data_IF_157434555055
#
_entry.id   IF_157434555055
#
_cell.length_a   1.000
_cell.length_b   1.000
_cell.length_c   1.000
_cell.angle_alpha   90.00
_cell.angle_beta   90.00
_cell.angle_gamma   90.00
#
_symmetry.space_group_name_H-M   'P 1'
#
loop_
_entity.id
_entity.type
_entity.pdbx_description
1 polymer ?
#
# COMPACT_ATOMS: atom_id res chain seq x y z
N UNK A 1 -12.65 -4.80 -15.97
CA UNK A 1 -11.62 -3.96 -15.36
C UNK A 1 -11.19 -4.30 -13.81
N UNK A 2 -12.51 -4.42 -12.81
CA UNK A 2 -12.11 -4.92 -11.86
C UNK A 2 -11.68 -5.95 -11.45
N UNK A 3 -12.22 -7.34 -12.46
CA UNK A 3 -11.68 -8.33 -12.03
C UNK A 3 -10.33 -8.50 -12.18
N UNK A 4 -9.85 -7.96 -13.49
CA UNK A 4 -8.31 -8.14 -13.59
C UNK A 4 -7.28 -7.77 -12.64
N UNK A 5 -8.07 -6.41 -11.94
CA UNK A 5 -6.74 -5.97 -10.97
C UNK A 5 -6.94 -7.12 -9.62
N UNK A 6 -8.06 -7.46 -9.83
CA UNK A 6 -8.49 -8.26 -8.26
C UNK A 6 -7.46 -9.83 -8.95
N UNK A 7 -7.23 -10.08 -10.14
CA UNK A 7 -6.96 -11.37 -10.46
C UNK A 7 -5.14 -11.23 -10.70
N UNK A 8 -4.59 -9.71 -10.53
CA UNK A 8 -3.37 -9.16 -10.71
C UNK A 8 -2.43 -9.32 -9.18
N UNK A 9 -3.97 -8.90 -7.87
CA UNK A 9 -3.64 -8.97 -6.72
C UNK A 9 -3.31 -10.43 -6.00
N UNK A 10 -4.59 -11.24 -6.54
CA UNK A 10 -4.54 -12.36 -6.17
C UNK A 10 -3.15 -13.33 -6.88
N UNK A 11 -2.78 -12.78 -7.57
CA UNK A 11 -1.05 -13.08 -8.07
C UNK A 11 0.13 -12.80 -7.73
N UNK A 12 -0.38 -11.51 -7.16
CA UNK A 12 0.92 -11.11 -6.20
C UNK A 12 1.60 -12.16 -5.13
N UNK A 13 2.86 -12.01 -4.93
CA UNK A 13 3.48 -13.19 -3.80
C UNK A 13 3.01 -12.68 -2.22
N UNK A 14 1.87 -10.91 -2.11
CA UNK A 14 1.47 -10.56 -1.04
C UNK A 14 0.26 -9.89 -0.98
N UNK A 15 -1.04 -10.49 -1.54
CA UNK A 15 -1.89 -10.03 -2.26
C UNK A 15 -2.78 -9.41 -0.44
N UNK A 16 -2.62 -9.83 0.35
CA UNK A 16 -3.37 -8.66 1.46
C UNK A 16 -2.48 -7.58 2.10
N UNK A 17 -0.65 -7.63 1.74
CA UNK A 17 -0.36 -6.57 1.55
C UNK A 17 -0.52 -5.49 0.63
N UNK A 18 -0.89 -5.55 -0.81
CA UNK A 18 -1.34 -4.88 -1.72
C UNK A 18 -2.58 -4.55 -1.90
N UNK A 19 -3.43 -5.06 -1.50
CA UNK A 19 -4.55 -4.67 -1.00
C UNK A 19 -4.70 -4.03 0.25
N UNK A 20 -4.37 -4.29 1.28
CA UNK A 20 -4.39 -3.33 2.04
C UNK A 20 -3.96 -1.59 1.95
N UNK A 21 -3.08 -1.83 1.50
CA UNK A 21 -1.79 -0.49 0.81
C UNK A 21 -2.69 0.00 -0.13
N UNK A 22 -3.25 -0.16 -0.97
CA UNK A 22 -4.21 0.45 -1.98
C UNK A 22 -5.72 0.86 -1.81
N UNK A 23 -6.40 -0.06 -0.50
CA UNK A 23 -7.47 0.46 0.71
C UNK A 23 -7.12 1.59 1.27
N UNK A 24 -6.18 1.79 2.07
CA UNK A 24 -5.54 3.02 2.68
C UNK A 24 -5.20 4.40 1.32
N UNK A 25 -4.37 4.15 0.61
CA UNK A 25 -4.20 5.42 0.08
C UNK A 25 -5.04 5.78 -1.10
N UNK A 26 -6.31 4.65 -1.82
CA UNK A 26 -7.46 4.92 -1.69
C UNK A 26 -8.62 5.43 -0.93
N UNK A 27 -8.39 5.24 0.57
CA UNK A 27 -9.07 5.54 1.66
C UNK A 27 -8.93 7.21 2.43
N UNK A 28 -7.60 7.44 2.03
CA UNK A 28 -6.27 8.60 2.40
C UNK A 28 -7.23 9.86 1.33
N UNK A 29 -7.40 9.21 0.01
CA UNK A 29 -7.70 10.59 -1.12
C UNK A 29 -6.41 11.54 -1.21
N UNK A 30 -5.18 11.18 -0.61
CA UNK A 30 -3.78 11.97 -0.70
C UNK A 30 -2.72 11.04 -0.44
N UNK A 31 -1.26 11.72 -0.88
CA UNK A 31 -0.29 11.01 -1.06
C UNK A 31 -0.26 11.05 0.63
N UNK A 32 0.59 9.72 1.22
CA UNK A 32 0.71 9.29 2.71
C UNK A 32 2.36 9.40 2.49
N UNK A 33 3.02 9.48 3.60
CA UNK A 33 4.57 8.77 3.99
C UNK A 33 4.65 7.60 3.81
N UNK A 34 5.14 7.20 3.46
CA UNK A 34 5.99 5.33 3.44
C UNK A 34 5.54 4.95 4.73
N UNK A 35 6.52 5.61 5.46
CA UNK A 35 6.24 5.18 7.16
C UNK A 35 5.07 5.15 8.21
N UNK A 36 4.11 5.94 7.54
CA UNK A 36 2.81 6.14 7.82
C UNK A 36 2.12 5.06 7.55
N UNK A 37 2.32 4.85 5.98
CA UNK A 37 1.50 3.80 5.52
C UNK A 37 1.81 2.40 5.91
N UNK A 38 3.05 1.87 5.96
CA UNK A 38 3.59 0.71 6.57
C UNK A 38 3.24 0.42 8.22
N UNK A 39 3.03 1.54 9.17
CA UNK A 39 2.63 1.40 10.38
C UNK A 39 1.36 1.39 9.99
N UNK A 40 0.37 1.71 9.02
CA UNK A 40 -1.01 1.34 8.99
C UNK A 40 -1.26 0.08 8.69
N UNK A 41 -0.33 -0.62 7.73
CA UNK A 41 -0.77 -2.16 7.31
C UNK A 41 -0.20 -2.62 8.71
N UNK A 42 0.45 -2.15 9.59
CA UNK A 42 0.73 -3.38 10.62
C UNK A 42 -0.26 -3.62 11.61
N UNK A 43 -1.32 -2.64 11.57
CA UNK A 43 -2.75 -2.74 12.18
C UNK A 43 -3.72 -3.90 11.85
N UNK A 44 -3.55 -5.13 12.73
CA UNK A 44 -4.53 -6.04 12.29
C UNK A 44 -5.90 -5.26 12.85
N UNK A 45 -7.01 -5.37 11.50
CA UNK A 45 -8.45 -4.65 12.20
C UNK A 45 -8.98 -5.56 13.12
N UNK A 46 -8.70 -6.94 13.53
CA UNK A 46 -9.87 -8.19 14.52
C UNK A 46 -8.81 -8.71 14.91
N UNK A 47 -8.38 -8.60 16.14
CA UNK A 47 -8.66 -7.76 16.92
C UNK A 47 -7.69 -6.76 16.37
N UNK A 48 -8.35 -5.28 16.84
CA UNK A 48 -7.53 -4.18 16.57
C UNK A 48 -6.55 -3.75 17.26
N UNK A 49 -5.21 -4.72 16.62
CA UNK A 49 -4.14 -4.82 17.56
C UNK A 49 -2.85 -3.97 16.59
N UNK A 50 -2.00 -3.29 16.75
CA UNK A 50 -0.67 -2.97 16.54
C UNK A 50 0.09 -4.26 16.69
N UNK A 51 0.96 -4.84 15.49
CA UNK A 51 1.81 -5.81 15.10
C UNK A 51 3.32 -5.42 14.48
N UNK A 52 4.50 -5.03 15.19
CA UNK A 52 5.47 -5.00 14.77
C UNK A 52 5.94 -5.72 13.66
N UNK A 53 5.70 -7.39 13.95
CA UNK A 53 6.43 -8.37 13.24
C UNK A 53 5.28 -7.62 12.06
N UNK A 54 4.45 -7.46 11.59
CA UNK A 54 3.92 -7.31 10.40
C UNK A 54 4.27 -5.71 9.77
N UNK A 55 5.10 -5.44 9.86
CA UNK A 55 6.15 -4.20 9.63
C UNK A 55 6.95 -4.72 8.17
N UNK A 56 6.75 -4.01 7.13
CA UNK A 56 7.41 -4.38 5.76
C UNK A 56 7.91 -3.76 5.50
N UNK A 57 9.25 -4.35 4.67
CA UNK A 57 10.57 -3.00 3.90
C UNK A 57 9.46 -2.16 3.10
N UNK A 58 9.88 -0.77 2.70
CA UNK A 58 9.34 -0.06 1.74
C UNK A 58 9.71 -1.13 0.09
N UNK A 59 10.58 -1.93 -0.32
CA UNK A 59 10.94 -2.39 -1.47
C UNK A 59 10.05 -4.25 -1.69
N UNK A 60 9.77 -4.30 -0.45
CA UNK A 60 8.58 -5.56 -0.27
C UNK A 60 7.48 -4.82 -0.35
N UNK A 61 7.13 -3.69 -0.19
CA UNK A 61 5.57 -3.21 -0.70
C UNK A 61 5.74 -3.16 -1.92
N UNK A 62 6.47 -1.90 -2.48
CA UNK A 62 6.26 -1.59 -3.57
C UNK A 62 6.51 -2.74 -4.52
N UNK A 63 7.16 -3.59 -4.38
CA UNK A 63 7.28 -4.92 -5.10
C UNK A 63 5.58 -5.78 -5.02
N UNK A 64 5.09 -5.69 -4.13
CA UNK A 64 4.12 -6.34 -3.73
C UNK A 64 2.98 -5.47 -4.36
N UNK A 65 2.67 -4.39 -4.63
CA UNK A 65 1.72 -3.55 -5.27
C UNK A 65 2.15 -3.82 -6.89
N UNK A 66 3.56 -4.16 -7.43
CA UNK A 66 3.88 -4.61 -8.73
C UNK A 66 3.44 -2.78 -9.51
N UNK A 67 3.46 -2.05 -9.12
CA UNK A 67 3.67 -0.51 -9.97
C UNK A 67 2.29 -0.18 -9.64
N UNK A 68 1.14 -0.26 -9.17
CA UNK A 68 -0.28 0.17 -8.69
C UNK A 68 -0.13 1.57 -7.63
N UNK A 69 1.00 1.60 -7.30
CA UNK A 69 1.48 2.82 -6.35
C UNK A 69 2.73 3.32 -6.70
N UNK A 70 3.05 4.84 -6.98
CA UNK A 70 4.16 5.50 -6.79
C UNK A 70 4.82 6.19 -5.69
N UNK A 71 5.96 5.69 -5.58
CA UNK A 71 7.03 6.69 -4.42
C UNK A 71 7.78 7.85 -4.85
N UNK A 72 7.85 8.86 -3.85
CA UNK A 72 8.21 9.89 -4.51
C UNK A 72 9.68 9.55 -3.37
N UNK A 73 11.20 9.63 -3.89
CA UNK A 73 12.10 9.10 -3.00
C UNK A 73 12.46 10.18 -1.87
N UNK A 74 12.44 11.39 -2.33
CA UNK A 74 12.49 12.50 -1.51
C UNK A 74 11.78 13.18 -0.30
N UNK A 75 10.70 13.02 -0.93
CA UNK A 75 9.28 13.57 0.26
C UNK A 75 9.19 12.24 0.72
N UNK A 76 9.35 11.09 0.48
CA UNK A 76 8.83 9.93 0.74
C UNK A 76 7.65 9.43 1.40
N UNK A 77 7.13 10.46 -0.15
CA UNK A 77 5.17 10.32 -0.26
C UNK A 77 5.46 8.65 -0.96
N UNK A 78 4.21 8.03 -1.20
CA UNK A 78 3.34 7.04 -1.85
C UNK A 78 2.36 7.62 -2.11
N UNK A 79 1.62 7.25 -3.49
CA UNK A 79 0.65 7.59 -3.77
C UNK A 79 -0.01 6.83 -4.72
N UNK A 80 -1.52 6.64 -5.31
CA UNK A 80 -2.02 5.04 -6.18
C UNK A 80 -1.85 6.32 -7.69
N UNK A 81 -1.10 5.17 -8.83
CA UNK A 81 -0.71 5.55 -9.97
C UNK A 81 -2.05 6.61 -10.89
N UNK A 82 -3.45 6.20 -10.52
CA UNK A 82 -4.21 6.85 -10.86
C UNK A 82 -4.67 8.25 -10.45
N UNK A 83 -4.07 8.62 -9.10
CA UNK A 83 -4.03 9.55 -8.53
C UNK A 83 -2.99 10.25 -8.87
N UNK A 84 -3.28 11.21 -9.90
CA UNK A 84 -2.44 11.96 -10.77
C UNK A 84 -1.35 12.91 -10.02
N UNK A 85 -1.44 13.22 -8.59
CA UNK A 85 -0.52 14.25 -8.16
C UNK A 85 -0.10 13.77 -6.56
N UNK A 86 1.10 13.21 -7.10
CA UNK A 86 2.17 13.29 -6.00
C UNK A 86 2.35 15.10 -6.13
N UNK A 87 2.61 15.54 -4.99
CA UNK A 87 2.51 17.16 -5.09
C UNK A 87 2.58 17.71 -3.85
#
# INVERSE_FOLDING_TARGET
>A
MYEATMEYINGSPAPKLALGALILLAYAHESLKMDDLLHALAIEMEPFKYDSTLLVDPDTLLSACCGLITFEPETKLVCLVHILYCT
#
